data_IF_267325518685
#
_entry.id   IF_267325518685
#
_cell.length_a   1.000
_cell.length_b   1.000
_cell.length_c   1.000
_cell.angle_alpha   90.00
_cell.angle_beta   90.00
_cell.angle_gamma   90.00
#
_symmetry.space_group_name_H-M   'P 1'
#
loop_
_entity.id
_entity.type
_entity.pdbx_description
1 polymer ?
#
# COMPACT_ATOMS: atom_id res chain seq x y z
N UNK A 1 -29.26 16.60 -28.86
CA UNK A 1 -28.59 15.66 -29.28
C UNK A 1 -27.23 15.43 -29.60
N UNK A 2 -26.64 16.45 -30.60
CA UNK A 2 -25.27 16.97 -30.57
C UNK A 2 -24.77 17.83 -29.36
N UNK A 3 -25.15 18.75 -29.07
CA UNK A 3 -24.64 19.64 -28.03
C UNK A 3 -24.65 18.64 -26.68
N UNK A 4 -25.70 17.72 -26.28
CA UNK A 4 -25.36 16.64 -25.21
C UNK A 4 -24.69 15.62 -25.39
N UNK A 5 -24.11 14.91 -26.56
CA UNK A 5 -22.80 14.35 -26.93
C UNK A 5 -21.35 14.97 -26.89
N UNK A 6 -21.72 16.56 -27.01
CA UNK A 6 -20.43 17.49 -26.68
C UNK A 6 -19.82 17.23 -24.91
N UNK A 7 -21.06 17.94 -24.37
CA UNK A 7 -20.67 17.53 -22.86
C UNK A 7 -20.33 15.98 -22.32
N UNK A 8 -20.75 15.25 -23.05
CA UNK A 8 -19.99 14.24 -22.26
C UNK A 8 -18.34 13.97 -22.99
N UNK A 9 -18.70 14.31 -23.89
CA UNK A 9 -17.14 14.43 -24.40
C UNK A 9 -16.15 15.18 -23.26
N UNK A 10 -16.69 16.50 -23.23
CA UNK A 10 -15.75 17.34 -22.46
C UNK A 10 -15.69 16.79 -21.02
N UNK A 11 -16.63 16.32 -20.46
CA UNK A 11 -16.83 15.58 -19.42
C UNK A 11 -15.58 14.10 -18.83
N UNK A 12 -15.51 13.22 -20.18
CA UNK A 12 -15.05 12.56 -20.61
C UNK A 12 -13.26 12.95 -20.26
N UNK A 13 -13.43 13.87 -20.76
CA UNK A 13 -11.27 14.51 -20.86
C UNK A 13 -10.98 14.95 -19.42
N UNK A 14 -11.90 15.13 -18.00
CA UNK A 14 -11.60 15.63 -16.99
C UNK A 14 -11.56 14.24 -16.41
N UNK A 15 -10.19 13.17 -16.72
CA UNK A 15 -9.78 12.18 -16.10
C UNK A 15 -8.70 12.75 -15.76
N UNK A 16 -8.30 13.97 -14.43
CA UNK A 16 -7.65 13.88 -13.58
C UNK A 16 -6.64 12.34 -13.80
N UNK A 17 -5.75 11.96 -13.52
CA UNK A 17 -4.83 11.34 -13.28
C UNK A 17 -4.68 11.39 -11.56
N UNK A 18 -5.47 10.49 -10.99
CA UNK A 18 -5.12 10.82 -9.57
C UNK A 18 -3.86 9.84 -9.45
N UNK A 19 -3.10 10.90 -8.71
CA UNK A 19 -1.96 10.90 -8.93
C UNK A 19 -1.58 10.49 -7.06
N UNK A 20 -1.52 9.00 -6.75
CA UNK A 20 -1.73 8.53 -5.81
C UNK A 20 -0.25 7.27 -5.58
N UNK A 21 0.81 7.97 -4.56
CA UNK A 21 1.50 7.27 -4.19
C UNK A 21 1.00 6.06 -3.81
N UNK A 22 1.58 5.14 -4.19
CA UNK A 22 1.62 3.76 -3.50
C UNK A 22 2.65 3.12 -2.53
N UNK A 23 1.93 3.03 -1.56
CA UNK A 23 2.79 2.06 0.06
C UNK A 23 2.65 1.00 -0.17
N UNK A 24 3.81 -0.15 -0.26
CA UNK A 24 3.62 -1.73 -0.34
C UNK A 24 4.67 -2.34 0.50
N UNK A 25 4.23 -4.10 0.99
CA UNK A 25 5.45 -4.44 1.60
C UNK A 25 5.81 -5.59 0.20
N UNK A 26 7.39 -5.68 0.64
CA UNK A 26 7.65 -6.90 -0.32
C UNK A 26 8.37 -7.68 0.75
N UNK A 27 7.89 -9.38 0.31
CA UNK A 27 9.04 -9.78 1.86
C UNK A 27 9.31 -11.56 0.64
N UNK A 28 10.27 -11.57 0.97
CA UNK A 28 11.62 -12.71 0.41
C UNK A 28 11.25 -13.51 1.38
N UNK A 29 10.48 -15.07 1.45
CA UNK A 29 10.30 -15.97 2.19
C UNK A 29 9.85 -15.43 3.64
N UNK A 30 11.10 -16.42 3.76
CA UNK A 30 11.03 -15.85 5.55
C UNK A 30 12.44 -14.90 6.14
N UNK A 31 12.17 -13.90 4.80
CA UNK A 31 13.15 -12.70 4.90
C UNK A 31 12.83 -11.26 6.15
N UNK A 32 13.23 -10.67 5.66
CA UNK A 32 12.83 -8.97 6.35
C UNK A 32 11.99 -8.54 5.08
N UNK A 33 10.79 -7.89 6.21
CA UNK A 33 9.79 -7.51 5.07
C UNK A 33 10.29 -6.36 4.91
N UNK A 34 10.17 -5.21 3.21
CA UNK A 34 10.72 -4.79 2.87
C UNK A 34 9.41 -3.38 2.31
N UNK A 35 9.66 -1.79 3.07
CA UNK A 35 8.20 -1.08 2.81
C UNK A 35 8.37 -0.35 1.84
N UNK A 36 8.22 0.04 0.89
CA UNK A 36 8.43 0.25 -0.48
C UNK A 36 7.65 1.56 -0.79
N UNK A 37 7.77 2.52 -1.38
CA UNK A 37 7.53 3.94 -1.60
C UNK A 37 7.46 4.02 -3.62
N UNK A 38 6.28 4.46 -3.83
CA UNK A 38 6.88 4.23 -5.12
C UNK A 38 5.11 4.94 -5.88
N UNK A 39 5.08 4.84 -7.31
CA UNK A 39 4.32 5.20 -8.21
C UNK A 39 3.35 4.50 -8.61
N UNK A 40 2.51 4.22 -9.30
CA UNK A 40 1.14 3.32 -9.73
C UNK A 40 1.77 3.21 -11.14
N UNK A 41 2.19 1.43 -11.82
CA UNK A 41 2.70 1.51 -12.94
C UNK A 41 3.94 2.02 -13.23
N UNK A 42 4.39 2.76 -12.57
CA UNK A 42 6.09 2.79 -12.63
C UNK A 42 7.00 1.58 -11.87
N UNK A 43 7.87 1.23 -12.79
CA UNK A 43 9.07 0.36 -12.05
C UNK A 43 10.40 0.79 -11.31
N UNK A 44 10.27 2.01 -11.28
CA UNK A 44 11.58 2.93 -10.80
C UNK A 44 10.81 3.93 -9.90
N UNK A 45 11.38 3.85 -8.83
CA UNK A 45 11.67 4.77 -7.31
C UNK A 45 12.14 5.72 -7.78
N UNK A 46 10.94 6.46 -8.38
CA UNK A 46 11.68 8.07 -8.56
C UNK A 46 11.74 9.26 -7.01
N UNK A 47 11.21 8.36 -5.95
CA UNK A 47 11.77 9.10 -4.67
C UNK A 47 12.86 8.68 -3.80
N UNK A 48 13.43 9.66 -3.34
CA UNK A 48 14.24 9.48 -2.51
C UNK A 48 13.75 9.66 -0.80
N UNK A 49 14.58 9.54 -0.08
CA UNK A 49 14.56 9.81 1.02
C UNK A 49 13.44 10.26 2.54
N UNK A 50 13.17 11.66 1.56
CA UNK A 50 12.28 12.09 1.99
C UNK A 50 10.37 11.66 2.31
N UNK A 51 10.03 10.90 1.04
CA UNK A 51 8.73 10.27 1.28
C UNK A 51 8.79 9.26 1.93
N UNK A 52 10.06 8.43 2.30
CA UNK A 52 9.95 7.46 3.37
C UNK A 52 9.40 8.08 4.85
N UNK A 53 9.80 8.84 5.05
CA UNK A 53 9.52 10.16 6.49
C UNK A 53 8.37 9.96 6.82
N UNK A 54 7.02 9.76 5.47
CA UNK A 54 5.67 9.89 5.24
C UNK A 54 4.95 8.38 6.21
N UNK A 55 5.74 7.52 6.47
CA UNK A 55 5.62 6.39 7.32
C UNK A 55 5.90 7.07 8.66
N UNK A 56 4.72 7.10 9.80
CA UNK A 56 5.18 7.77 10.42
C UNK A 56 5.43 7.36 12.24
N UNK A 57 4.99 5.84 12.34
CA UNK A 57 4.32 4.79 13.12
C UNK A 57 4.16 3.69 12.51
N UNK A 58 4.65 2.76 11.54
CA UNK A 58 4.65 1.39 11.07
C UNK A 58 5.08 0.45 12.05
N UNK A 59 3.57 -0.47 12.20
CA UNK A 59 3.32 -1.49 12.58
C UNK A 59 3.51 -2.88 11.40
N UNK A 60 4.63 -3.26 11.38
CA UNK A 60 4.87 -5.00 10.79
C UNK A 60 5.22 -5.55 11.63
N UNK A 61 4.07 -6.94 11.05
CA UNK A 61 3.58 -7.75 11.95
C UNK A 61 3.07 -9.40 11.24
N UNK A 62 3.70 -10.31 11.39
CA UNK A 62 2.96 -11.73 10.76
C UNK A 62 2.63 -12.45 11.56
N UNK A 63 1.91 -13.71 11.19
CA UNK A 63 1.97 -15.30 12.15
C UNK A 63 2.72 -15.37 13.80
N UNK A 64 3.83 -15.13 13.44
CA UNK A 64 4.82 -15.14 14.58
C UNK A 64 5.36 -13.93 15.62
N UNK A 65 3.89 -13.43 14.93
CA UNK A 65 4.67 -11.96 15.99
C UNK A 65 4.64 -10.58 15.27
N UNK A 66 4.71 -9.59 16.00
CA UNK A 66 5.52 -8.05 15.31
C UNK A 66 6.97 -8.34 15.20
N UNK A 67 6.92 -7.20 14.23
CA UNK A 67 8.64 -7.49 13.86
C UNK A 67 9.58 -6.65 14.91
N UNK A 68 10.71 -6.83 14.41
CA UNK A 68 11.69 -5.52 15.24
C UNK A 68 11.21 -4.54 14.95
N UNK A 69 12.60 -3.07 15.44
CA UNK A 69 12.34 -1.95 15.07
C UNK A 69 12.99 -1.83 13.68
N UNK A 70 12.50 -0.93 12.81
CA UNK A 70 12.52 -0.42 11.27
C UNK A 70 14.17 -0.03 11.29
N UNK A 71 14.95 -0.37 10.46
CA UNK A 71 15.93 0.02 9.75
C UNK A 71 15.90 1.28 8.78
N UNK A 72 16.13 2.23 8.35
CA UNK A 72 16.16 3.30 7.62
C UNK A 72 16.70 2.97 6.22
N UNK A 73 16.65 2.59 5.38
CA UNK A 73 17.77 1.97 3.90
C UNK A 73 17.32 3.32 2.74
N UNK A 74 18.42 3.42 2.04
CA UNK A 74 18.06 4.48 0.72
C UNK A 74 17.14 4.61 -0.09
N UNK A 75 16.41 3.07 -0.25
CA UNK A 75 15.20 3.15 -1.30
C UNK A 75 14.04 2.50 -0.19
N UNK A 76 14.36 1.61 0.79
CA UNK A 76 13.23 1.01 1.29
C UNK A 76 13.37 1.15 3.34
N UNK A 77 12.32 1.04 3.95
CA UNK A 77 11.98 0.23 5.04
C UNK A 77 12.54 -0.89 5.34
N UNK A 78 13.48 -1.26 6.44
CA UNK A 78 13.72 -2.93 6.66
C UNK A 78 13.24 -3.11 7.45
N UNK A 79 11.83 -4.06 7.72
CA UNK A 79 11.41 -4.26 9.15
C UNK A 79 11.73 -5.93 9.05
N UNK A 80 12.84 -5.91 10.34
CA UNK A 80 12.94 -7.43 10.58
C UNK A 80 11.65 -8.95 11.44
N UNK A 81 11.18 -9.34 10.67
CA UNK A 81 10.08 -9.84 10.79
C UNK A 81 10.73 -11.37 10.78
N UNK A 82 10.01 -11.95 11.84
CA UNK A 82 10.69 -13.54 12.44
C UNK A 82 9.21 -14.46 11.23
N UNK A 83 9.86 -16.35 11.36
CA UNK A 83 8.88 -16.90 10.75
C UNK A 83 8.76 -16.56 9.06
N UNK A 84 8.18 -17.48 8.24
CA UNK A 84 7.45 -17.09 6.69
C UNK A 84 6.03 -17.05 6.91
N UNK A 85 5.87 -16.48 5.82
CA UNK A 85 4.82 -16.42 5.27
C UNK A 85 4.30 -15.06 5.41
N UNK A 86 2.96 -15.02 4.72
CA UNK A 86 1.61 -13.44 4.79
C UNK A 86 2.85 -12.53 6.35
N UNK A 87 2.93 -11.23 5.76
CA UNK A 87 3.18 -10.21 6.28
C UNK A 87 1.88 -8.97 6.11
N UNK A 88 1.82 -8.13 7.17
CA UNK A 88 1.09 -7.00 6.90
C UNK A 88 1.83 -5.84 8.22
N UNK A 89 1.00 -4.52 6.67
CA UNK A 89 2.12 -3.29 7.60
C UNK A 89 0.58 -2.44 7.96
N UNK A 90 0.44 -1.92 8.79
CA UNK A 90 -0.96 -1.05 9.66
C UNK A 90 0.32 0.46 9.92
N UNK A 91 -0.08 1.86 9.65
CA UNK A 91 0.28 2.63 10.56
C UNK A 91 -1.17 3.82 10.70
N UNK A 92 -1.92 3.45 11.81
CA UNK A 92 -3.07 4.53 11.98
C UNK A 92 -2.77 6.05 11.90
N UNK A 93 -1.96 6.57 12.19
CA UNK A 93 -1.19 7.87 11.79
C UNK A 93 -1.07 8.33 10.29
N UNK A 94 -1.45 7.60 9.54
CA UNK A 94 -1.12 7.96 7.96
C UNK A 94 -2.81 8.41 7.58
N UNK A 95 -3.74 8.58 8.77
CA UNK A 95 -5.12 9.25 8.59
C UNK A 95 -5.07 10.54 8.83
N UNK A 96 -4.08 11.21 9.13
CA UNK A 96 -4.52 12.45 9.06
C UNK A 96 -4.33 13.20 8.09
N UNK A 97 -5.46 13.83 7.42
CA UNK A 97 -5.66 14.53 6.27
C UNK A 97 -4.21 15.71 6.05
N UNK A 98 -3.23 15.36 5.25
CA UNK A 98 -2.42 16.26 4.73
C UNK A 98 -2.66 16.82 3.69
N UNK A 99 -1.95 17.65 3.11
CA UNK A 99 -1.98 19.02 2.11
C UNK A 99 -0.65 18.23 1.25
N UNK A 100 -1.86 17.68 0.11
CA UNK A 100 -0.47 17.26 -1.22
C UNK A 100 0.19 18.72 -1.79
N UNK A 101 0.78 18.25 -2.86
CA UNK A 101 1.96 19.41 -3.68
C UNK A 101 0.72 20.52 -4.07
N UNK A 102 -0.47 20.12 -4.47
CA UNK A 102 -1.57 20.48 -5.68
C UNK A 102 -2.87 20.94 -4.34
N UNK A 103 -1.81 21.43 -3.25
CA UNK A 103 -2.86 21.82 -1.94
C UNK A 103 -4.79 20.90 -1.68
N UNK A 104 -4.49 19.47 -1.90
CA UNK A 104 -5.54 18.43 -1.90
C UNK A 104 -5.37 17.84 -0.58
N UNK A 105 -6.19 17.30 -0.11
CA UNK A 105 -5.90 16.06 1.01
C UNK A 105 -5.48 14.94 0.29
N UNK A 106 -4.73 14.17 0.75
CA UNK A 106 -3.99 12.50 0.76
C UNK A 106 -4.28 11.78 1.94
N UNK A 107 -4.35 10.81 1.61
CA UNK A 107 -4.37 9.35 2.07
C UNK A 107 -3.66 8.46 1.82
N UNK A 108 -3.48 7.53 2.57
CA UNK A 108 -2.51 6.13 2.23
C UNK A 108 -3.62 4.63 2.74
N UNK A 109 -3.50 4.05 1.22
CA UNK A 109 -3.55 2.45 2.13
C UNK A 109 -2.10 2.04 1.66
N UNK A 110 -2.20 0.80 2.34
CA UNK A 110 -1.20 -0.24 2.57
C UNK A 110 -1.74 -1.57 2.13
N UNK A 111 -1.25 -2.13 1.13
CA UNK A 111 -1.14 -3.47 0.09
C UNK A 111 -0.06 -3.94 0.22
N UNK A 112 -0.01 -5.35 0.50
CA UNK A 112 1.07 -6.16 -0.04
C UNK A 112 0.92 -6.67 -1.49
N UNK A 113 2.15 -6.30 -2.07
CA UNK A 113 2.66 -6.19 -3.48
C UNK A 113 2.19 -7.85 -3.96
N UNK A 114 2.54 -8.55 -3.39
CA UNK A 114 2.37 -10.19 -3.53
C UNK A 114 1.11 -10.68 -3.25
N UNK A 115 0.18 -11.24 -3.61
CA UNK A 115 -1.33 -12.44 -2.90
C UNK A 115 -0.68 -13.30 -1.83
N UNK A 116 -1.68 -12.76 -0.61
CA UNK A 116 -1.31 -13.37 0.27
C UNK A 116 -1.86 -15.00 -0.12
N UNK A 117 -1.15 -15.81 1.40
CA UNK A 117 -1.23 -17.21 1.15
C UNK A 117 -2.45 -17.58 2.26
N UNK A 118 -2.99 -16.45 3.23
CA UNK A 118 -4.22 -16.68 4.05
C UNK A 118 -5.48 -16.46 3.81
N UNK A 119 -6.30 -17.05 4.25
CA UNK A 119 -7.64 -16.76 3.68
C UNK A 119 -8.62 -15.93 4.88
N UNK A 120 -7.83 -14.80 5.49
CA UNK A 120 -7.87 -14.83 6.84
C UNK A 120 -7.46 -13.10 6.88
N UNK A 121 -8.35 -12.15 7.20
CA UNK A 121 -8.13 -10.61 7.33
C UNK A 121 -7.42 -10.59 8.70
N UNK A 122 -6.24 -9.28 8.41
CA UNK A 122 -5.44 -9.15 9.83
C UNK A 122 -6.15 -7.39 10.26
N UNK A 123 -6.77 -7.09 8.91
CA UNK A 123 -7.01 -5.25 8.44
C UNK A 123 -8.39 -5.22 8.01
N UNK A 124 -8.67 -4.09 8.55
CA UNK A 124 -10.04 -3.84 7.09
C UNK A 124 -10.05 -3.80 6.41
N UNK A 125 -11.34 -4.05 5.49
CA UNK A 125 -11.33 -3.64 4.08
C UNK A 125 -9.87 -4.60 3.38
N UNK A 126 -9.31 -5.77 4.04
CA UNK A 126 -8.20 -6.25 3.05
C UNK A 126 -8.66 -7.09 2.40
N UNK A 127 -8.04 -6.98 1.37
CA UNK A 127 -7.89 -7.92 0.20
C UNK A 127 -7.42 -9.57 0.88
N UNK A 128 -7.64 -10.52 0.94
CA UNK A 128 -7.39 -12.11 1.20
C UNK A 128 -8.05 -13.09 -0.12
N UNK A 129 -7.36 -14.27 -0.04
CA UNK A 129 -7.58 -15.14 -0.35
C UNK A 129 -8.88 -15.55 -0.65
N UNK A 130 -10.00 -16.47 -1.52
CA UNK A 130 -11.43 -17.28 -0.55
C UNK A 130 -10.64 -18.61 -0.34
N UNK A 131 -9.40 -18.85 -0.66
CA UNK A 131 -8.86 -20.22 -0.21
C UNK A 131 -7.52 -19.98 0.46
N UNK A 132 -6.53 -20.95 0.96
CA UNK A 132 -5.61 -20.95 1.05
C UNK A 132 -4.25 -21.00 -0.54
N UNK A 133 -3.58 -19.96 -0.85
CA UNK A 133 -2.86 -20.24 -2.00
C UNK A 133 -3.76 -20.01 -3.07
N UNK A 134 -4.70 -18.94 -2.97
CA UNK A 134 -5.86 -18.87 -4.57
C UNK A 134 -5.36 -17.91 -5.39
N UNK A 135 -5.42 -17.36 -6.32
CA UNK A 135 -5.61 -15.63 -7.15
C UNK A 135 -6.83 -15.40 -6.80
N UNK A 136 -7.95 -15.69 -6.61
CA UNK A 136 -9.61 -15.56 -6.18
C UNK A 136 -9.35 -14.68 -5.09
N UNK A 137 -9.83 -13.43 -4.88
CA UNK A 137 -10.07 -12.81 -3.93
C UNK A 137 -11.35 -12.20 -3.05
N UNK A 138 -11.75 -11.93 -2.19
CA UNK A 138 -12.29 -11.01 -1.32
C UNK A 138 -12.03 -9.99 -0.17
N UNK A 139 -12.88 -9.01 -0.19
CA UNK A 139 -13.00 -8.05 0.52
C UNK A 139 -12.92 -8.69 2.07
N UNK A 140 -12.62 -8.66 3.08
CA UNK A 140 -13.06 -9.18 4.42
C UNK A 140 -12.66 -7.40 4.98
N UNK A 141 -13.63 -7.90 6.44
CA UNK A 141 -13.61 -6.79 7.65
C UNK A 141 -13.73 -7.16 8.69
N UNK A 142 -12.82 -6.78 9.34
CA UNK A 142 -12.50 -7.41 10.67
C UNK A 142 -13.53 -7.24 12.28
#
# INVERSE_FOLDING_TARGET
MKSFLLSCLALASISLSAQAHEIWIERDSSGPVRIVFGEPAQEALDHGEDKIKRVVKPNVFGTAGKAGPLQCGPEFLTAPLAGSGDAWLSDDSVFEPWQGEAGGFETVSYDARAARATPAAKRDFELVPTAANRSTLTVCVC
#
